data_IF_983869521667
#
_entry.id   IF_983869521667
#
_cell.length_a   1.000
_cell.length_b   1.000
_cell.length_c   1.000
_cell.angle_alpha   90.00
_cell.angle_beta   90.00
_cell.angle_gamma   90.00
#
_symmetry.space_group_name_H-M   'P 1'
#
loop_
_entity.id
_entity.type
_entity.pdbx_description
1 polymer ?
#
# COMPACT_ATOMS: atom_id res chain seq x y z
N UNK A 1 -2.88 15.49 34.68
CA UNK A 1 -4.27 15.71 35.65
C UNK A 1 -4.95 15.18 35.42
N UNK A 2 -5.84 14.43 36.28
CA UNK A 2 -7.60 14.08 35.76
C UNK A 2 -8.30 15.03 35.91
N UNK A 3 -8.83 15.12 34.52
CA UNK A 3 -9.95 16.05 34.50
C UNK A 3 -11.59 15.57 35.56
N UNK A 4 -11.46 15.01 36.34
CA UNK A 4 -12.15 14.66 37.10
C UNK A 4 -12.03 16.23 39.08
N UNK A 5 -10.87 16.66 38.76
CA UNK A 5 -10.73 17.60 39.80
C UNK A 5 -10.35 19.19 39.36
N UNK A 6 -10.19 19.65 38.09
CA UNK A 6 -10.25 20.82 37.49
C UNK A 6 -11.68 20.93 36.73
N UNK A 7 -12.42 21.82 37.06
CA UNK A 7 -13.56 22.08 36.60
C UNK A 7 -15.02 21.60 36.84
N UNK A 8 -15.37 20.63 37.99
CA UNK A 8 -15.90 20.47 38.79
C UNK A 8 -16.64 21.78 38.64
N UNK A 9 -16.12 23.03 39.06
CA UNK A 9 -16.95 23.91 39.75
C UNK A 9 -16.03 25.42 39.30
N UNK A 10 -16.77 26.71 38.71
CA UNK A 10 -16.17 28.03 38.25
C UNK A 10 -17.17 28.47 39.21
N UNK A 11 -15.94 29.69 39.78
CA UNK A 11 -16.33 31.08 40.65
C UNK A 11 -17.06 31.85 39.64
N UNK A 12 -18.16 32.48 40.16
CA UNK A 12 -18.46 33.75 39.36
C UNK A 12 -18.67 35.16 40.20
N UNK A 13 -17.50 35.72 39.95
CA UNK A 13 -17.56 36.82 40.45
C UNK A 13 -18.21 37.75 40.56
N UNK A 14 -18.82 38.14 39.61
CA UNK A 14 -20.13 39.14 39.76
C UNK A 14 -20.97 38.58 40.88
N UNK A 15 -21.39 37.35 41.26
CA UNK A 15 -22.30 36.67 41.66
C UNK A 15 -21.70 36.42 43.35
N UNK A 16 -20.64 36.14 43.11
CA UNK A 16 -19.95 35.69 44.68
C UNK A 16 -20.25 34.35 44.67
N UNK A 17 -20.56 33.71 43.73
CA UNK A 17 -21.18 32.12 44.17
C UNK A 17 -20.32 30.98 43.10
N UNK A 18 -20.37 29.65 43.71
CA UNK A 18 -19.33 28.85 43.01
C UNK A 18 -20.77 27.61 42.27
N UNK A 19 -20.47 27.19 41.09
CA UNK A 19 -21.01 26.86 40.42
C UNK A 19 -20.62 25.38 39.80
N UNK A 20 -21.19 24.29 39.77
CA UNK A 20 -20.81 23.01 39.13
C UNK A 20 -20.84 23.04 37.54
N UNK A 21 -19.75 23.03 37.31
CA UNK A 21 -19.67 22.34 35.44
C UNK A 21 -20.94 22.57 34.64
N UNK A 22 -21.85 21.07 35.48
CA UNK A 22 -23.04 20.86 34.68
C UNK A 22 -24.15 21.91 34.39
N UNK A 23 -24.35 23.18 35.30
CA UNK A 23 -25.15 23.95 36.09
C UNK A 23 -24.68 25.33 35.85
N UNK A 24 -23.09 25.37 34.77
CA UNK A 24 -22.86 26.41 34.64
C UNK A 24 -23.47 27.25 33.29
N UNK A 25 -23.97 28.33 33.22
CA UNK A 25 -24.24 29.10 32.10
C UNK A 25 -23.13 29.64 31.81
N UNK A 26 -22.03 30.10 30.56
CA UNK A 26 -21.61 30.52 30.23
C UNK A 26 -21.93 31.15 29.39
N UNK A 27 -21.31 32.73 29.62
CA UNK A 27 -21.27 33.78 28.82
C UNK A 27 -20.74 33.20 27.27
N UNK A 28 -21.42 33.32 26.43
CA UNK A 28 -20.88 33.35 25.07
C UNK A 28 -20.43 34.41 24.55
N UNK A 29 -18.94 34.52 24.11
CA UNK A 29 -17.82 35.63 23.74
C UNK A 29 -18.49 36.22 23.11
N UNK A 30 -19.57 35.91 22.06
CA UNK A 30 -20.07 36.86 21.12
C UNK A 30 -21.57 36.03 20.80
N UNK A 31 -22.57 36.44 20.69
CA UNK A 31 -24.15 36.24 19.75
C UNK A 31 -23.93 35.24 19.05
N UNK A 32 -22.97 35.25 18.05
CA UNK A 32 -22.92 33.75 17.04
C UNK A 32 -22.14 33.06 17.49
N UNK A 33 -21.32 32.99 19.00
CA UNK A 33 -20.21 32.11 18.88
C UNK A 33 -20.65 30.65 18.10
N UNK A 34 -21.37 29.76 18.54
CA UNK A 34 -21.67 28.72 18.53
C UNK A 34 -21.45 28.19 16.35
N UNK A 35 -22.22 29.33 16.30
CA UNK A 35 -22.60 29.19 14.85
C UNK A 35 -21.56 28.98 13.89
N UNK A 36 -20.68 30.12 14.87
CA UNK A 36 -18.89 30.80 13.98
C UNK A 36 -17.88 29.67 14.19
N UNK A 37 -17.86 28.96 15.04
CA UNK A 37 -17.15 27.76 15.94
C UNK A 37 -17.50 25.98 14.94
N UNK A 38 -19.07 26.05 14.56
CA UNK A 38 -19.88 25.19 13.91
C UNK A 38 -19.55 25.22 12.22
N UNK A 39 -19.09 26.69 11.71
CA UNK A 39 -18.75 27.11 10.43
C UNK A 39 -17.43 26.76 10.43
N UNK A 40 -16.51 27.40 11.14
CA UNK A 40 -14.73 27.08 11.18
C UNK A 40 -14.54 25.13 11.31
N UNK A 41 -15.88 24.58 12.06
CA UNK A 41 -15.57 23.39 12.04
C UNK A 41 -15.66 22.67 10.44
N UNK A 42 -16.66 23.26 10.60
CA UNK A 42 -17.59 22.14 8.97
C UNK A 42 -16.34 22.82 7.65
N UNK A 43 -15.41 23.81 7.44
CA UNK A 43 -14.31 24.00 7.03
C UNK A 43 -13.05 24.05 6.87
N UNK A 44 -12.46 22.81 8.22
CA UNK A 44 -11.42 22.06 8.93
C UNK A 44 -11.26 21.46 8.18
N UNK A 45 -9.87 21.33 7.03
CA UNK A 45 -10.00 19.78 6.13
C UNK A 45 -9.20 18.81 7.26
N UNK A 46 -9.28 17.75 7.77
CA UNK A 46 -9.07 16.84 8.30
C UNK A 46 -7.77 15.83 7.36
N UNK A 47 -6.93 16.57 7.66
CA UNK A 47 -5.56 15.48 6.45
C UNK A 47 -4.76 14.48 7.70
N UNK A 48 -4.83 13.48 7.64
CA UNK A 48 -4.01 12.75 8.25
C UNK A 48 -2.99 12.28 7.21
N UNK A 49 -1.75 13.29 7.70
CA UNK A 49 -0.52 13.37 7.31
C UNK A 49 0.53 12.87 8.01
N UNK A 50 0.90 11.41 7.82
CA UNK A 50 2.02 11.14 8.80
C UNK A 50 3.65 11.77 8.02
N UNK A 51 4.76 11.64 8.25
CA UNK A 51 6.35 11.55 8.09
C UNK A 51 6.05 10.21 7.45
N UNK A 52 5.37 9.20 7.67
CA UNK A 52 6.10 7.73 7.40
C UNK A 52 5.26 7.73 5.80
N UNK A 53 4.13 8.89 5.54
CA UNK A 53 3.68 8.79 4.00
C UNK A 53 3.92 9.37 2.89
N UNK A 54 4.77 10.24 3.81
CA UNK A 54 5.91 11.41 2.59
C UNK A 54 6.51 10.63 1.58
N UNK A 55 6.35 10.84 0.48
CA UNK A 55 7.49 10.81 -0.72
C UNK A 55 9.44 10.26 0.24
N UNK A 56 9.52 9.81 0.50
CA UNK A 56 10.92 9.77 1.06
C UNK A 56 12.08 9.86 0.21
N UNK A 57 12.66 11.67 0.11
CA UNK A 57 13.61 11.65 -0.73
C UNK A 57 14.70 10.30 -0.80
N UNK A 58 15.34 9.59 -1.42
CA UNK A 58 16.59 9.15 -1.44
C UNK A 58 17.65 9.80 -1.95
N UNK A 59 18.62 9.54 -1.13
CA UNK A 59 20.04 10.56 -1.40
C UNK A 59 21.01 8.82 -1.89
N UNK A 60 21.30 9.58 -3.21
CA UNK A 60 22.54 8.33 -3.94
C UNK A 60 23.37 8.55 -4.32
N UNK A 61 24.78 8.42 -4.47
CA UNK A 61 26.00 8.64 -5.19
C UNK A 61 26.12 8.36 -6.64
N UNK A 62 26.05 9.32 -7.58
CA UNK A 62 25.82 8.53 -8.63
C UNK A 62 27.72 9.38 -9.58
N UNK A 63 28.38 8.60 -10.09
CA UNK A 63 29.49 9.25 -10.55
C UNK A 63 29.42 9.50 -12.23
N UNK A 64 29.43 11.05 -12.20
CA UNK A 64 29.27 11.50 -13.95
C UNK A 64 30.73 12.20 -14.18
N UNK A 65 31.18 12.54 -14.91
CA UNK A 65 32.36 12.43 -15.47
C UNK A 65 33.64 12.36 -14.69
N UNK A 66 33.52 11.08 -14.27
CA UNK A 66 34.87 10.88 -13.14
C UNK A 66 34.64 11.25 -11.40
N UNK A 67 33.28 11.94 -11.22
CA UNK A 67 33.45 13.06 -9.90
C UNK A 67 31.71 11.93 -9.65
N UNK A 68 31.92 11.66 -7.96
CA UNK A 68 30.75 11.20 -7.12
C UNK A 68 30.11 12.58 -7.09
N UNK A 69 28.68 12.82 -7.53
CA UNK A 69 27.74 13.24 -7.28
C UNK A 69 26.74 13.19 -6.19
N UNK A 70 26.32 13.55 -5.18
CA UNK A 70 24.94 13.28 -4.24
C UNK A 70 23.87 13.78 -5.42
N UNK A 71 22.81 12.50 -5.58
CA UNK A 71 21.58 13.51 -6.19
C UNK A 71 20.59 13.04 -5.43
N UNK A 72 19.46 13.92 -5.38
CA UNK A 72 18.38 13.59 -4.82
C UNK A 72 17.47 13.26 -5.71
N UNK A 73 16.40 12.19 -4.57
CA UNK A 73 14.67 11.46 -5.81
C UNK A 73 14.40 10.58 -4.78
N UNK A 74 13.72 10.06 -5.98
CA UNK A 74 12.67 9.32 -4.78
C UNK A 74 13.30 7.69 -4.71
N UNK A 75 13.34 7.28 -3.70
CA UNK A 75 13.78 5.65 -3.07
C UNK A 75 13.11 4.61 -3.12
N UNK A 76 12.66 3.49 -4.16
CA UNK A 76 11.70 2.29 -3.78
C UNK A 76 12.27 1.56 -2.66
N UNK A 77 11.46 2.10 -1.67
CA UNK A 77 11.67 1.12 -0.47
C UNK A 77 10.41 -0.43 -0.71
N UNK A 78 10.86 -1.96 0.07
CA UNK A 78 10.32 -2.76 0.26
C UNK A 78 10.87 -3.78 1.05
N UNK A 79 10.57 -4.45 1.55
CA UNK A 79 10.31 -5.68 2.45
C UNK A 79 10.89 -6.63 1.58
N UNK A 80 12.31 -6.49 0.67
CA UNK A 80 12.48 -7.86 -0.31
C UNK A 80 13.01 -8.87 0.19
N UNK A 81 13.06 -8.90 1.90
CA UNK A 81 13.96 -10.27 2.55
C UNK A 81 12.72 -10.40 2.61
N UNK A 82 11.14 -10.53 2.52
CA UNK A 82 9.88 -11.50 2.84
C UNK A 82 9.86 -12.18 1.53
N UNK A 83 10.28 -11.42 0.60
CA UNK A 83 10.04 -11.68 -0.93
C UNK A 83 11.24 -12.51 -1.66
N UNK A 84 12.14 -12.66 -0.86
CA UNK A 84 13.96 -13.55 -1.33
C UNK A 84 13.20 -15.06 -1.19
N UNK A 85 13.70 -15.73 -2.15
CA UNK A 85 13.53 -17.06 -2.14
C UNK A 85 14.81 -18.21 -2.70
N UNK A 86 14.76 -19.27 -1.73
CA UNK A 86 15.98 -19.89 -1.00
C UNK A 86 17.04 -20.16 -2.32
N UNK A 87 16.89 -20.04 -3.54
CA UNK A 87 17.26 -20.47 -4.58
C UNK A 87 16.52 -21.15 -5.73
N UNK A 88 17.02 -21.72 -7.01
CA UNK A 88 16.36 -22.21 -7.48
C UNK A 88 17.16 -23.83 -7.80
N UNK A 89 15.95 -24.91 -8.25
CA UNK A 89 16.37 -26.05 -7.76
C UNK A 89 16.17 -26.73 -9.47
N UNK A 90 16.71 -28.01 -10.25
CA UNK A 90 16.35 -28.37 -11.41
C UNK A 90 16.02 -29.37 -10.74
N UNK A 91 14.29 -29.90 -11.24
CA UNK A 91 13.49 -31.00 -10.99
C UNK A 91 13.06 -31.21 -12.04
N UNK A 92 12.82 -32.50 -12.52
CA UNK A 92 12.17 -33.28 -13.77
C UNK A 92 12.14 -32.04 -14.86
N UNK A 93 13.33 -31.88 -14.76
CA UNK A 93 14.34 -31.05 -16.56
C UNK A 93 13.40 -29.52 -16.26
N UNK A 94 12.63 -29.15 -15.15
CA UNK A 94 12.52 -27.70 -14.83
C UNK A 94 13.28 -27.27 -13.80
N UNK A 95 13.05 -25.94 -14.07
CA UNK A 95 13.60 -25.13 -12.67
C UNK A 95 12.62 -24.91 -12.13
N UNK A 96 12.53 -25.24 -10.47
CA UNK A 96 11.56 -24.61 -9.77
C UNK A 96 12.40 -24.04 -8.40
N UNK A 97 11.50 -22.75 -7.90
CA UNK A 97 12.36 -22.13 -6.74
C UNK A 97 11.74 -22.68 -5.31
N UNK A 98 12.46 -22.28 -4.88
CA UNK A 98 12.39 -22.53 -2.98
C UNK A 98 12.42 -21.58 -2.44
N UNK A 99 11.26 -21.48 -1.65
CA UNK A 99 11.13 -20.50 -0.37
C UNK A 99 10.89 -20.89 0.82
N UNK A 100 11.47 -20.23 1.93
CA UNK A 100 11.54 -20.85 3.05
C UNK A 100 10.42 -20.01 3.83
N UNK A 101 8.97 -21.02 4.66
CA UNK A 101 7.89 -20.73 5.27
C UNK A 101 7.97 -21.23 6.59
N UNK A 102 7.38 -20.31 7.69
CA UNK A 102 7.12 -20.77 8.73
C UNK A 102 6.35 -21.96 8.68
N UNK A 103 6.38 -22.85 9.43
CA UNK A 103 5.66 -23.88 9.97
C UNK A 103 3.91 -23.66 9.99
N UNK A 104 3.65 -22.56 10.87
CA UNK A 104 2.64 -22.12 11.25
C UNK A 104 1.95 -21.28 10.00
N UNK A 105 2.59 -20.95 9.15
CA UNK A 105 1.50 -20.53 8.34
C UNK A 105 1.25 -21.31 7.06
N UNK A 106 2.05 -22.48 7.10
CA UNK A 106 2.16 -23.27 6.14
C UNK A 106 0.81 -23.38 5.38
N UNK A 107 -0.35 -24.19 4.16
CA UNK A 107 -1.76 -24.09 4.26
C UNK A 107 -1.46 -25.75 3.56
N UNK A 108 -2.44 -26.25 4.08
CA UNK A 108 -1.99 -27.85 3.61
C UNK A 108 -2.32 -28.20 2.57
N UNK A 109 -2.72 -27.37 1.30
CA UNK A 109 -2.29 -28.13 -0.08
C UNK A 109 -0.34 -27.77 -0.19
N UNK A 110 0.09 -27.00 0.47
CA UNK A 110 1.13 -26.63 0.40
C UNK A 110 1.74 -27.64 0.91
N UNK A 111 1.56 -28.58 1.96
CA UNK A 111 2.43 -29.42 2.65
C UNK A 111 3.53 -30.46 1.50
N UNK A 112 2.61 -31.24 0.71
CA UNK A 112 3.72 -31.93 -0.81
C UNK A 112 4.24 -30.93 -1.39
N UNK A 113 4.53 -29.95 -1.18
CA UNK A 113 5.48 -29.04 -1.92
C UNK A 113 6.97 -28.99 -1.10
N UNK A 114 6.94 -29.75 0.45
CA UNK A 114 7.78 -29.50 0.96
C UNK A 114 8.94 -30.07 0.86
N UNK A 115 10.46 -29.38 0.44
CA UNK A 115 11.47 -29.78 -0.39
C UNK A 115 12.44 -31.34 0.03
N UNK A 116 12.06 -30.92 1.31
CA UNK A 116 13.05 -31.66 2.10
C UNK A 116 12.03 -33.54 2.54
N UNK A 117 12.31 -34.33 1.77
CA UNK A 117 11.52 -35.72 1.98
C UNK A 117 11.45 -36.09 3.22
N UNK A 118 12.20 -36.15 4.27
CA UNK A 118 12.00 -36.16 5.93
C UNK A 118 11.28 -35.51 6.37
N UNK A 119 11.67 -34.26 6.34
CA UNK A 119 10.86 -32.78 6.76
C UNK A 119 9.27 -33.54 6.68
N UNK A 120 9.03 -33.30 5.13
CA UNK A 120 7.84 -34.05 4.86
C UNK A 120 6.74 -35.05 5.26
N UNK A 121 7.96 -36.05 5.41
CA UNK A 121 7.16 -37.38 6.21
C UNK A 121 6.47 -37.59 7.87
N UNK A 122 7.95 -36.54 8.06
CA UNK A 122 7.55 -35.85 10.16
C UNK A 122 6.42 -35.17 10.46
N UNK A 123 6.29 -34.04 8.85
CA UNK A 123 4.93 -33.03 8.86
C UNK A 123 3.93 -33.98 8.65
N UNK A 124 3.88 -34.80 7.50
CA UNK A 124 2.51 -35.71 7.11
C UNK A 124 2.28 -36.47 8.39
N UNK A 125 2.90 -36.88 8.46
CA UNK A 125 2.68 -37.92 9.98
C UNK A 125 2.11 -37.61 11.27
N UNK A 126 2.26 -35.99 11.41
CA UNK A 126 1.87 -34.89 12.55
C UNK A 126 0.57 -35.02 12.05
N UNK A 127 0.58 -34.79 11.10
CA UNK A 127 -0.79 -33.97 10.07
C UNK A 127 -2.01 -35.41 10.54
N UNK A 128 -1.84 -36.40 10.29
CA UNK A 128 -2.30 -37.84 9.86
C UNK A 128 -2.84 -38.21 11.95
N UNK A 129 -1.50 -38.05 13.16
CA UNK A 129 -2.14 -38.16 14.23
C UNK A 129 -2.78 -37.15 15.03
N UNK A 130 -3.07 -35.83 14.44
CA UNK A 130 -3.91 -34.07 15.58
C UNK A 130 -4.77 -33.93 14.30
N UNK A 131 -4.67 -33.99 12.99
CA UNK A 131 -5.29 -33.16 12.38
C UNK A 131 -4.65 -31.82 11.70
N UNK A 132 -4.89 -31.07 10.19
CA UNK A 132 -3.93 -29.93 9.89
C UNK A 132 -3.73 -28.74 11.08
N UNK A 133 -5.29 -28.38 11.80
CA UNK A 133 -5.30 -27.49 12.73
C UNK A 133 -3.94 -27.43 13.96
N UNK A 134 -4.64 -28.56 14.42
CA UNK A 134 -3.79 -28.86 15.53
C UNK A 134 -2.35 -29.44 15.60
N UNK A 135 -1.93 -29.86 14.28
CA UNK A 135 -0.44 -30.47 13.92
C UNK A 135 0.45 -29.10 13.76
N UNK A 136 -0.25 -27.72 13.58
CA UNK A 136 0.24 -26.48 13.35
C UNK A 136 -0.08 -25.75 13.97
N UNK A 137 -0.70 -26.00 15.33
CA UNK A 137 -0.65 -25.14 16.49
C UNK A 137 0.14 -26.02 17.17
N UNK A 138 1.01 -27.24 17.41
CA UNK A 138 1.47 -28.09 18.33
C UNK A 138 2.94 -27.43 17.43
N UNK A 139 4.08 -28.35 18.75
CA UNK A 139 5.91 -28.13 18.35
C UNK A 139 6.08 -29.84 17.63
N UNK A 140 5.90 -29.14 16.12
CA UNK A 140 6.51 -30.48 15.60
C UNK A 140 7.86 -30.96 15.38
N UNK A 141 8.62 -32.01 16.41
CA UNK A 141 9.84 -32.29 16.32
C UNK A 141 10.67 -32.72 14.96
N UNK A 142 11.80 -32.39 14.93
CA UNK A 142 12.45 -32.86 14.05
C UNK A 142 13.43 -34.02 15.08
N UNK A 143 13.84 -33.39 15.79
CA UNK A 143 14.73 -34.82 16.95
C UNK A 143 13.69 -34.41 18.10
N UNK A 144 13.03 -35.59 18.71
CA UNK A 144 12.48 -34.71 20.01
C UNK A 144 13.48 -34.63 21.32
N UNK A 145 13.84 -35.98 21.36
CA UNK A 145 14.93 -36.24 22.25
C UNK A 145 16.21 -34.95 22.34
N UNK A 146 16.66 -34.60 21.46
CA UNK A 146 17.67 -33.34 21.22
C UNK A 146 16.63 -32.11 21.25
N UNK A 147 15.43 -31.87 21.28
CA UNK A 147 14.44 -30.44 21.56
C UNK A 147 14.82 -29.78 20.35
N UNK A 148 15.03 -30.57 19.22
CA UNK A 148 15.12 -29.55 17.73
C UNK A 148 13.62 -29.37 17.41
N UNK A 149 12.95 -28.49 17.31
CA UNK A 149 11.44 -28.35 16.79
C UNK A 149 11.85 -27.57 15.32
N UNK A 150 10.99 -28.03 14.11
CA UNK A 150 10.68 -27.60 12.66
C UNK A 150 9.82 -26.55 12.90
N UNK A 151 10.99 -25.43 12.91
CA UNK A 151 10.25 -23.87 13.25
C UNK A 151 10.19 -23.17 11.46
N UNK A 152 10.64 -23.25 10.79
CA UNK A 152 10.94 -23.02 9.15
C UNK A 152 10.43 -24.38 7.82
N UNK A 153 10.37 -24.15 7.06
CA UNK A 153 10.11 -25.34 6.24
C UNK A 153 10.73 -25.06 4.79
N UNK A 154 11.14 -25.51 4.17
CA UNK A 154 11.86 -25.01 2.27
C UNK A 154 10.48 -25.87 1.62
N UNK A 155 9.78 -24.81 0.65
CA UNK A 155 8.78 -25.71 -0.17
C UNK A 155 8.97 -24.89 -1.79
N UNK A 156 8.93 -25.86 -1.90
CA UNK A 156 8.58 -25.37 -3.68
C UNK A 156 7.29 -24.29 -4.23
N UNK A 157 7.89 -23.28 -4.94
CA UNK A 157 6.22 -22.27 -5.39
C UNK A 157 5.98 -22.46 -6.61
N UNK A 158 4.90 -22.77 -6.94
CA UNK A 158 4.56 -23.39 -8.11
C UNK A 158 4.04 -22.08 -8.52
N UNK A 159 4.20 -20.46 -8.29
CA UNK A 159 3.65 -19.79 -9.12
C UNK A 159 4.46 -18.15 -9.49
N UNK A 160 5.76 -18.16 -10.08
CA UNK A 160 6.81 -17.85 -10.14
C UNK A 160 6.95 -17.33 -11.48
N UNK A 161 6.28 -16.87 -12.14
CA UNK A 161 6.73 -17.03 -13.82
C UNK A 161 7.59 -16.27 -14.36
N UNK A 162 8.60 -15.31 -13.48
CA UNK A 162 10.11 -14.76 -14.00
C UNK A 162 10.56 -13.85 -12.48
N UNK A 163 11.28 -15.20 -12.10
CA UNK A 163 11.80 -14.65 -10.64
C UNK A 163 13.51 -13.54 -11.07
N UNK A 164 13.76 -12.19 -10.57
CA UNK A 164 14.57 -11.59 -10.41
C UNK A 164 15.58 -12.15 -9.65
N UNK A 165 17.03 -12.19 -10.68
CA UNK A 165 17.85 -12.63 -9.32
C UNK A 165 18.58 -11.48 -9.47
N UNK A 166 18.71 -11.18 -7.78
CA UNK A 166 19.08 -10.04 -7.47
C UNK A 166 20.41 -10.00 -6.51
N UNK A 167 20.81 -11.59 -6.91
CA UNK A 167 22.35 -11.66 -5.96
C UNK A 167 22.89 -12.88 -6.53
N UNK A 168 24.20 -12.81 -6.94
CA UNK A 168 25.11 -14.27 -7.21
C UNK A 168 26.07 -14.15 -6.32
N UNK A 169 25.98 -15.23 -5.21
CA UNK A 169 27.39 -15.26 -4.38
C UNK A 169 28.11 -15.97 -5.15
N UNK A 170 29.55 -15.38 -5.03
CA UNK A 170 31.36 -15.93 -5.58
C UNK A 170 31.67 -16.71 -4.45
N UNK A 171 30.86 -17.36 -3.74
CA UNK A 171 31.86 -18.48 -2.78
C UNK A 171 31.30 -19.67 -3.13
N UNK A 172 32.40 -20.33 -4.50
CA UNK A 172 32.56 -21.86 -4.33
C UNK A 172 32.50 -22.64 -3.31
N UNK A 173 32.88 -22.59 -1.89
CA UNK A 173 32.46 -23.78 -1.22
C UNK A 173 31.07 -23.68 -1.06
N UNK A 174 30.34 -22.97 -1.10
CA UNK A 174 28.30 -22.97 -1.16
C UNK A 174 27.72 -23.72 -1.89
N UNK A 175 26.93 -24.48 -1.66
CA UNK A 175 25.99 -25.63 -2.59
C UNK A 175 25.34 -24.58 -3.88
N UNK A 176 25.40 -25.10 -5.15
CA UNK A 176 25.03 -24.31 -6.16
C UNK A 176 23.92 -23.38 -6.23
N UNK A 177 22.72 -24.09 -5.48
CA UNK A 177 21.10 -23.24 -4.91
C UNK A 177 21.46 -22.29 -3.94
N UNK A 178 22.32 -22.23 -3.42
CA UNK A 178 22.60 -20.91 -2.21
C UNK A 178 23.37 -19.83 -2.84
N UNK A 179 23.75 -20.01 -4.50
CA UNK A 179 24.96 -19.09 -4.76
C UNK A 179 24.31 -18.28 -5.69
N UNK A 180 22.96 -18.38 -5.86
CA UNK A 180 21.80 -17.08 -6.05
C UNK A 180 20.67 -17.34 -5.85
N UNK A 181 20.18 -16.11 -4.97
CA UNK A 181 18.92 -15.42 -4.89
C UNK A 181 17.90 -14.77 -5.73
N UNK A 182 16.69 -15.83 -5.68
CA UNK A 182 15.90 -14.97 -6.70
C UNK A 182 14.60 -14.27 -5.62
N UNK A 183 13.74 -13.33 -6.01
CA UNK A 183 12.65 -12.37 -5.35
C UNK A 183 11.66 -12.68 -6.52
N UNK A 184 10.77 -12.83 -5.50
CA UNK A 184 9.25 -12.64 -6.21
C UNK A 184 8.99 -10.72 -7.21
N UNK A 185 8.30 -10.78 -8.46
CA UNK A 185 8.47 -10.04 -8.65
C UNK A 185 6.59 -9.71 -8.63
N UNK A 186 6.34 -10.19 -7.71
CA UNK A 186 4.75 -9.65 -7.06
C UNK A 186 4.64 -8.19 -6.44
N UNK A 187 5.71 -7.38 -5.88
CA UNK A 187 5.42 -6.29 -4.84
C UNK A 187 5.36 -4.88 -5.68
N UNK A 188 4.13 -4.34 -5.78
CA UNK A 188 4.00 -3.16 -6.63
C UNK A 188 4.19 -1.94 -5.81
N UNK A 189 5.00 -1.11 -6.76
CA UNK A 189 5.82 -0.16 -6.30
C UNK A 189 4.94 1.08 -6.90
N UNK A 190 5.03 1.43 -8.12
CA UNK A 190 3.75 2.35 -8.33
C UNK A 190 2.75 1.84 -9.48
N UNK A 191 1.67 2.59 -9.80
CA UNK A 191 0.81 2.44 -10.85
C UNK A 191 0.89 3.65 -11.86
N UNK A 192 1.42 3.74 -13.09
CA UNK A 192 1.09 4.52 -14.34
C UNK A 192 0.04 4.15 -14.72
N UNK A 193 -0.59 5.51 -15.39
CA UNK A 193 -1.88 5.59 -15.87
C UNK A 193 -2.11 6.40 -16.95
N UNK A 194 -2.35 5.90 -18.34
CA UNK A 194 -2.08 6.74 -19.44
C UNK A 194 -3.91 6.52 -19.94
N UNK A 195 -4.05 7.91 -20.58
CA UNK A 195 -5.27 8.25 -20.88
C UNK A 195 -5.08 8.52 -22.26
N UNK A 196 -6.35 8.12 -23.25
CA UNK A 196 -6.51 8.27 -24.89
C UNK A 196 -7.60 8.50 -25.29
N UNK A 197 -7.71 8.83 -26.67
CA UNK A 197 -8.95 8.18 -27.23
C UNK A 197 -8.82 7.08 -28.22
N UNK A 198 -10.08 6.11 -28.54
CA UNK A 198 -10.00 5.26 -29.88
C UNK A 198 -10.14 5.69 -30.81
N UNK A 199 -10.07 5.09 -31.43
CA UNK A 199 -10.63 5.39 -33.14
C UNK A 199 -12.02 5.76 -33.32
N UNK A 200 -13.05 5.88 -32.22
CA UNK A 200 -14.51 6.39 -31.85
C UNK A 200 -14.58 7.48 -31.25
N UNK A 201 -13.46 8.40 -30.70
CA UNK A 201 -13.18 9.17 -29.98
C UNK A 201 -13.42 9.00 -28.49
N UNK A 202 -13.56 7.37 -28.01
CA UNK A 202 -14.16 7.34 -26.91
C UNK A 202 -12.94 7.12 -26.20
N UNK A 203 -13.16 7.79 -25.00
CA UNK A 203 -11.87 7.81 -23.58
C UNK A 203 -11.87 6.43 -23.20
N UNK A 204 -10.50 5.61 -23.41
CA UNK A 204 -9.29 4.81 -23.05
C UNK A 204 -8.40 4.98 -21.97
N UNK A 205 -8.18 3.89 -20.87
CA UNK A 205 -6.83 3.56 -20.31
C UNK A 205 -6.66 3.09 -20.12
N UNK A 206 -4.96 2.97 -20.38
CA UNK A 206 -3.95 1.90 -19.81
C UNK A 206 -3.49 1.92 -18.91
N UNK A 207 -2.85 1.17 -18.42
CA UNK A 207 -1.67 1.09 -16.98
C UNK A 207 -0.31 0.12 -17.14
N UNK A 208 0.37 0.78 -16.61
CA UNK A 208 1.87 0.12 -16.59
C UNK A 208 1.79 -0.42 -14.82
N UNK A 209 2.28 -1.11 -15.01
CA UNK A 209 3.01 -2.09 -13.13
C UNK A 209 3.72 -1.92 -12.89
N UNK A 210 4.86 -0.68 -12.04
CA UNK A 210 6.18 -0.91 -11.81
C UNK A 210 6.50 -2.16 -10.57
N UNK A 211 7.13 -2.43 -10.43
CA UNK A 211 7.76 -3.80 -9.06
C UNK A 211 8.48 -2.64 -8.45
N UNK A 212 8.52 -3.16 -7.02
CA UNK A 212 9.79 -2.68 -6.48
C UNK A 212 11.22 -3.16 -6.55
N UNK A 213 11.06 -4.26 -7.29
CA UNK A 213 12.62 -4.60 -7.92
C UNK A 213 12.84 -3.87 -8.77
N UNK A 214 12.19 -3.43 -9.88
CA UNK A 214 12.26 -3.02 -11.01
C UNK A 214 12.56 -1.39 -10.99
N UNK A 215 12.11 -0.86 -9.68
CA UNK A 215 11.66 0.90 -9.44
C UNK A 215 13.63 0.95 -8.99
N UNK A 216 14.09 -0.31 -7.72
CA UNK A 216 15.17 -0.12 -6.88
C UNK A 216 16.40 -0.22 -8.02
N UNK A 217 16.03 -1.09 -9.64
CA UNK A 217 17.09 -1.46 -10.39
C UNK A 217 17.40 0.28 -11.12
N UNK A 218 16.34 0.79 -11.45
CA UNK A 218 16.42 2.08 -12.29
C UNK A 218 17.05 3.13 -11.13
N UNK A 219 16.69 3.21 -10.13
CA UNK A 219 17.47 4.09 -8.73
C UNK A 219 18.83 3.70 -8.75
N UNK A 220 19.41 2.66 -8.77
CA UNK A 220 20.66 2.27 -8.60
C UNK A 220 21.42 2.78 -9.75
N UNK A 221 20.76 2.06 -10.97
CA UNK A 221 21.20 2.54 -12.55
C UNK A 221 21.48 3.44 -13.15
N UNK A 222 20.27 4.54 -12.74
CA UNK A 222 20.24 5.76 -13.56
C UNK A 222 21.37 6.43 -13.25
N UNK A 223 21.96 7.47 -14.34
CA UNK A 223 22.60 7.77 -14.13
C UNK A 223 22.00 9.65 -14.04
N UNK A 224 21.39 9.66 -14.00
CA UNK A 224 20.11 10.69 -14.10
C UNK A 224 20.68 11.74 -12.46
N UNK A 225 20.90 13.40 -12.28
CA UNK A 225 20.63 14.56 -11.63
C UNK A 225 19.66 13.80 -10.96
N UNK A 226 18.38 14.25 -11.41
CA UNK A 226 17.29 14.10 -10.72
C UNK A 226 16.72 12.78 -11.33
N UNK A 227 16.48 12.05 -9.85
CA UNK A 227 15.54 10.82 -10.45
C UNK A 227 14.36 10.72 -9.49
N UNK A 228 13.31 10.91 -10.79
CA UNK A 228 11.91 11.04 -10.23
C UNK A 228 11.17 10.03 -10.62
N UNK A 229 10.22 9.14 -10.06
CA UNK A 229 8.96 7.60 -10.50
C UNK A 229 8.65 8.05 -11.81
N UNK A 230 8.44 9.48 -12.24
CA UNK A 230 7.71 9.76 -13.61
C UNK A 230 8.90 9.44 -14.91
N UNK A 231 9.99 9.31 -14.68
CA UNK A 231 10.97 8.60 -15.55
C UNK A 231 11.28 7.15 -15.57
N UNK A 232 10.82 6.46 -14.59
CA UNK A 232 10.73 4.81 -14.79
C UNK A 232 9.87 4.52 -15.68
N UNK A 233 8.88 4.98 -16.04
CA UNK A 233 7.56 4.78 -17.06
C UNK A 233 7.33 5.41 -18.42
N UNK A 234 7.46 4.72 -19.39
CA UNK A 234 7.28 5.71 -20.80
C UNK A 234 6.46 6.43 -21.18
N UNK A 235 6.61 7.80 -21.64
CA UNK A 235 5.83 9.32 -21.57
C UNK A 235 4.47 8.39 -22.83
N UNK A 236 4.45 7.17 -23.25
CA UNK A 236 3.10 7.07 -24.25
C UNK A 236 3.00 5.59 -23.54
N UNK A 237 2.04 5.25 -23.68
CA UNK A 237 1.27 3.05 -23.44
C UNK A 237 2.08 2.49 -24.72
N UNK A 238 1.53 1.17 -24.72
CA UNK A 238 1.88 0.63 -25.80
C UNK A 238 0.90 0.83 -27.17
N UNK A 239 -0.51 1.32 -27.08
CA UNK A 239 -1.29 2.11 -28.04
C UNK A 239 -0.87 3.39 -28.04
N UNK A 240 0.01 4.19 -27.74
CA UNK A 240 0.54 5.58 -27.61
C UNK A 240 -0.60 6.73 -27.09
N UNK A 241 -1.27 6.29 -26.01
CA UNK A 241 -1.74 6.93 -25.37
C UNK A 241 -0.50 8.29 -24.13
N UNK A 242 -0.79 9.07 -24.15
CA UNK A 242 -0.21 9.75 -23.42
C UNK A 242 -0.24 9.54 -21.97
N UNK A 243 0.94 9.79 -21.10
CA UNK A 243 0.95 9.65 -19.57
C UNK A 243 0.01 10.58 -19.20
N UNK A 244 -0.57 10.01 -18.12
CA UNK A 244 -1.41 11.05 -17.37
C UNK A 244 -0.99 11.21 -15.76
N UNK A 245 -0.56 10.03 -14.93
CA UNK A 245 -0.06 10.43 -13.91
C UNK A 245 0.38 9.08 -13.11
N UNK A 246 1.18 9.34 -12.28
CA UNK A 246 1.76 7.60 -11.26
C UNK A 246 0.61 7.51 -9.91
N UNK A 247 0.51 6.50 -9.48
CA UNK A 247 -0.02 6.67 -7.94
C UNK A 247 1.25 5.22 -7.34
N UNK A 248 1.25 5.89 -5.98
CA UNK A 248 2.07 4.63 -5.15
C UNK A 248 1.08 4.45 -3.85
N UNK A 249 1.73 3.68 -2.73
CA UNK A 249 0.79 3.49 -1.32
C UNK A 249 1.51 4.92 -0.97
N UNK A 250 0.46 5.85 0.19
CA UNK A 250 0.37 6.97 0.03
C UNK A 250 0.00 7.92 -0.77
N UNK A 251 -0.23 8.05 -1.94
CA UNK A 251 -1.08 8.66 -2.63
C UNK A 251 -2.06 9.72 -2.61
N UNK A 252 -2.35 10.60 -2.30
CA UNK A 252 -3.78 11.56 -1.95
C UNK A 252 -4.59 11.85 -3.28
N UNK A 253 -5.42 11.24 -3.85
CA UNK A 253 -6.25 11.66 -4.98
C UNK A 253 -7.93 12.41 -4.43
N UNK A 254 -8.21 13.08 -5.20
CA UNK A 254 -9.64 13.70 -5.16
C UNK A 254 -10.30 12.89 -6.06
N UNK A 255 -11.54 12.23 -5.74
CA UNK A 255 -12.53 11.54 -6.60
C UNK A 255 -13.27 12.99 -7.13
N UNK A 256 -13.80 12.46 -8.35
CA UNK A 256 -14.48 12.85 -9.24
C UNK A 256 -15.92 11.76 -10.11
N UNK A 257 -17.29 12.50 -10.32
CA UNK A 257 -17.82 11.63 -10.91
C UNK A 257 -17.43 11.62 -12.46
N UNK A 258 -17.88 13.01 -12.88
CA UNK A 258 -18.11 13.36 -14.20
C UNK A 258 -16.97 14.42 -14.86
N UNK A 259 -16.67 15.45 -13.59
CA UNK A 259 -15.45 16.22 -14.52
C UNK A 259 -14.68 17.09 -13.34
N UNK A 260 -13.45 17.19 -13.71
CA UNK A 260 -12.65 17.60 -12.50
C UNK A 260 -13.09 18.80 -11.75
N UNK A 261 -13.49 19.85 -12.67
CA UNK A 261 -14.66 20.94 -12.20
C UNK A 261 -15.47 20.65 -11.03
N UNK A 262 -16.12 19.70 -10.98
CA UNK A 262 -17.10 19.26 -9.58
C UNK A 262 -16.09 19.54 -7.87
N UNK A 263 -14.76 18.71 -8.55
CA UNK A 263 -14.27 19.22 -7.22
C UNK A 263 -13.68 20.66 -6.86
N UNK A 264 -13.43 21.50 -7.38
CA UNK A 264 -13.28 22.87 -7.60
C UNK A 264 -14.11 23.50 -7.18
N UNK A 265 -15.56 23.30 -7.67
CA UNK A 265 -16.70 24.59 -7.61
C UNK A 265 -17.35 24.19 -6.32
N UNK A 266 -16.62 22.40 -5.31
CA UNK A 266 -17.74 21.95 -4.31
C UNK A 266 -16.48 22.32 -3.29
N UNK A 267 -17.77 22.78 -2.01
CA UNK A 267 -17.14 23.65 -0.99
C UNK A 267 -16.41 22.68 -0.53
N UNK A 268 -15.45 23.40 0.55
CA UNK A 268 -14.37 22.38 1.53
C UNK A 268 -14.38 21.24 2.20
N UNK A 269 -15.98 21.10 2.96
CA UNK A 269 -16.65 19.91 3.13
C UNK A 269 -16.97 19.15 1.99
N UNK A 270 -17.66 19.28 1.07
CA UNK A 270 -17.62 18.08 0.04
C UNK A 270 -16.21 17.83 -0.75
N UNK A 271 -15.39 18.57 -1.01
CA UNK A 271 -14.08 18.72 -1.41
C UNK A 271 -13.36 17.64 -0.24
N UNK A 272 -13.43 17.80 0.88
CA UNK A 272 -12.81 16.31 1.81
C UNK A 272 -13.47 15.06 1.82
N UNK A 273 -15.16 15.06 1.65
CA UNK A 273 -15.09 13.83 1.54
C UNK A 273 -14.81 13.16 0.21
N UNK A 274 -14.07 13.90 -0.96
CA UNK A 274 -13.88 13.03 -2.20
C UNK A 274 -12.41 12.67 -1.60
N UNK A 275 -11.66 13.21 -1.01
CA UNK A 275 -10.23 13.20 -0.63
C UNK A 275 -10.27 11.85 0.41
N UNK A 276 -9.55 11.23 -0.99
CA UNK A 276 -8.75 9.26 -0.38
C UNK A 276 -7.37 9.20 -0.66
N UNK A 277 -6.55 8.66 0.21
CA UNK A 277 -5.30 7.96 0.30
C UNK A 277 -5.14 6.14 -0.33
N UNK A 278 -4.33 6.51 -1.25
CA UNK A 278 -3.65 5.20 -1.72
C UNK A 278 -3.15 4.36 -0.92
N UNK A 279 -3.50 2.69 -0.55
CA UNK A 279 -3.39 2.04 -0.15
C UNK A 279 -2.88 0.64 -0.18
N UNK A 280 -3.34 0.37 -1.43
CA UNK A 280 -3.10 -0.65 -2.24
C UNK A 280 -2.85 -0.84 -3.66
N UNK A 281 -2.35 -1.48 -4.25
CA UNK A 281 -2.07 -1.51 -5.65
C UNK A 281 -1.73 -2.73 -6.19
N UNK A 282 -2.38 -3.51 -6.88
CA UNK A 282 -2.53 -5.10 -7.51
C UNK A 282 -3.10 -5.26 -8.87
N UNK A 283 -2.78 -6.17 -9.31
CA UNK A 283 -3.34 -6.66 -10.80
C UNK A 283 -3.79 -7.51 -10.79
N UNK A 284 -5.39 -7.76 -11.51
CA UNK A 284 -6.22 -9.07 -12.02
C UNK A 284 -6.55 -8.85 -13.03
N UNK A 285 -6.87 -10.89 -13.27
CA UNK A 285 -7.09 -10.63 -14.37
C UNK A 285 -8.65 -11.44 -14.75
N UNK A 286 -9.69 -10.83 -15.63
CA UNK A 286 -10.69 -10.86 -15.63
C UNK A 286 -11.11 -11.73 -17.32
N UNK A 287 -11.77 -12.78 -17.32
CA UNK A 287 -12.27 -13.49 -18.49
C UNK A 287 -13.49 -12.66 -19.16
N UNK A 288 -12.85 -12.16 -20.41
CA UNK A 288 -14.60 -11.01 -20.97
C UNK A 288 -14.37 -11.96 -22.29
N UNK A 289 -15.95 -11.78 -23.00
CA UNK A 289 -16.30 -12.44 -24.63
C UNK A 289 -14.65 -12.40 -25.29
N UNK A 290 -13.79 -11.96 -25.44
CA UNK A 290 -12.48 -11.91 -26.55
C UNK A 290 -11.10 -12.05 -25.91
N UNK A 291 -11.39 -12.71 -24.67
CA UNK A 291 -9.96 -13.27 -24.37
C UNK A 291 -9.58 -12.41 -22.59
N UNK A 292 -8.58 -12.93 -22.08
CA UNK A 292 -8.50 -12.31 -20.73
C UNK A 292 -8.31 -11.17 -20.73
N UNK A 293 -8.14 -10.48 -19.79
CA UNK A 293 -7.76 -9.13 -19.59
C UNK A 293 -7.51 -8.21 -18.40
N UNK A 294 -6.34 -8.06 -18.10
CA UNK A 294 -5.84 -7.60 -17.66
C UNK A 294 -6.23 -5.83 -16.69
N UNK A 295 -6.36 -6.24 -15.51
CA UNK A 295 -6.93 -4.84 -14.89
C UNK A 295 -6.05 -4.63 -13.62
N UNK A 296 -5.62 -3.15 -13.59
CA UNK A 296 -5.05 -2.85 -12.14
C UNK A 296 -6.40 -2.19 -11.55
N UNK A 297 -6.25 -2.19 -9.90
CA UNK A 297 -6.87 -2.00 -8.92
C UNK A 297 -6.33 -1.39 -8.05
N UNK A 298 -6.72 0.17 -7.29
CA UNK A 298 -6.10 0.54 -6.60
C UNK A 298 -7.10 0.65 -5.47
N UNK A 299 -6.63 0.67 -4.23
CA UNK A 299 -7.09 0.37 -3.00
C UNK A 299 -7.20 1.85 -1.85
N UNK A 300 -8.21 2.75 -1.91
CA UNK A 300 -8.66 3.85 -1.27
C UNK A 300 -9.12 3.83 -0.19
N UNK A 301 -8.83 4.43 0.95
CA UNK A 301 -9.12 4.89 2.27
C UNK A 301 -9.70 6.23 2.17
N UNK A 302 -10.34 6.40 2.61
CA UNK A 302 -11.29 7.78 2.77
C UNK A 302 -10.29 8.68 4.56
N UNK A 303 -9.68 10.06 3.81
CA UNK A 303 -8.79 10.39 4.53
C UNK A 303 -8.97 10.35 6.23
N UNK A 304 -10.32 11.04 6.13
CA UNK A 304 -10.59 10.96 7.73
C UNK A 304 -10.46 9.71 8.55
N UNK A 305 -10.32 8.65 7.55
CA UNK A 305 -10.46 7.19 7.94
C UNK A 305 -9.55 6.19 8.90
N UNK A 306 -9.20 6.88 10.37
CA UNK A 306 -8.09 5.86 11.52
C UNK A 306 -8.55 4.44 11.44
N UNK A 307 -9.47 4.41 11.35
CA UNK A 307 -9.38 2.41 11.49
C UNK A 307 -8.37 1.23 11.08
N UNK A 308 -8.07 0.35 11.47
CA UNK A 308 -7.14 -0.61 10.74
C UNK A 308 -8.11 -0.95 9.47
N UNK A 309 -6.77 -1.53 8.37
CA UNK A 309 -8.03 -2.11 7.16
C UNK A 309 -8.31 -3.50 7.49
N UNK A 310 -8.15 -4.22 8.75
CA UNK A 310 -8.56 -4.94 8.96
C UNK A 310 -10.46 -5.09 9.40
N UNK A 311 -10.66 -3.57 10.11
CA UNK A 311 -12.22 -3.40 10.79
C UNK A 311 -12.60 -2.99 9.58
N UNK A 312 -11.97 -2.45 8.38
CA UNK A 312 -13.16 -1.71 7.29
C UNK A 312 -13.40 -2.65 6.62
N UNK A 313 -12.60 -4.16 6.52
CA UNK A 313 -13.02 -5.40 6.21
C UNK A 313 -14.22 -5.79 6.40
N UNK A 314 -14.45 -5.84 8.00
CA UNK A 314 -15.36 -6.85 8.20
C UNK A 314 -16.55 -5.63 8.40
N UNK A 315 -16.53 -4.54 8.18
CA UNK A 315 -17.93 -3.92 8.02
C UNK A 315 -17.98 -2.90 6.67
N UNK A 316 -17.09 -3.46 5.59
CA UNK A 316 -17.83 -3.65 4.28
C UNK A 316 -18.83 -3.91 3.56
N UNK A 317 -19.46 -4.90 4.52
CA UNK A 317 -21.11 -5.26 4.39
C UNK A 317 -21.95 -4.36 4.75
N UNK A 318 -21.79 -3.79 6.06
CA UNK A 318 -22.59 -2.84 6.95
C UNK A 318 -22.60 -1.57 6.72
N UNK A 319 -23.38 -0.56 5.36
CA UNK A 319 -23.34 0.87 5.50
C UNK A 319 -24.56 1.08 6.43
N UNK A 320 -24.66 1.77 7.27
CA UNK A 320 -25.60 2.17 7.30
C UNK A 320 -26.00 3.07 6.74
N UNK A 321 -27.69 3.08 6.10
CA UNK A 321 -28.31 3.69 5.37
C UNK A 321 -27.82 5.20 6.10
N UNK A 322 -27.54 6.15 5.20
CA UNK A 322 -26.97 7.25 5.48
C UNK A 322 -25.78 7.70 5.49
N UNK A 323 -24.54 7.04 5.32
CA UNK A 323 -23.25 7.47 5.26
C UNK A 323 -22.88 8.43 3.84
N UNK A 324 -22.48 9.46 4.04
CA UNK A 324 -22.55 9.91 2.33
C UNK A 324 -21.41 9.84 1.86
N UNK A 325 -20.18 9.34 2.41
CA UNK A 325 -19.33 8.63 1.52
C UNK A 325 -18.99 6.81 2.34
N UNK A 326 -17.91 6.48 1.46
CA UNK A 326 -17.53 4.96 1.74
C UNK A 326 -15.85 5.01 2.04
N UNK A 327 -16.00 4.72 3.59
CA UNK A 327 -14.20 4.60 3.96
C UNK A 327 -13.67 3.95 3.66
N UNK A 328 -13.65 2.99 2.75
CA UNK A 328 -12.81 1.85 1.96
C UNK A 328 -13.53 1.80 0.20
N UNK A 329 -12.35 1.99 -0.72
CA UNK A 329 -13.50 1.48 -1.83
C UNK A 329 -12.33 0.95 -2.35
N UNK A 330 -12.35 -0.28 -4.12
CA UNK A 330 -11.55 -0.58 -4.56
C UNK A 330 -12.32 -0.45 -6.15
N UNK A 331 -11.33 0.68 -6.77
CA UNK A 331 -11.49 1.19 -8.30
C UNK A 331 -10.33 0.37 -9.50
N UNK A 332 -11.23 0.16 -10.27
CA UNK A 332 -10.37 -0.39 -11.20
C UNK A 332 -9.81 1.25 -12.09
N UNK A 333 -8.58 0.73 -13.09
CA UNK A 333 -7.94 1.94 -13.14
C UNK A 333 -8.92 2.67 -14.51
N UNK A 334 -9.90 1.62 -15.11
CA UNK A 334 -10.76 2.32 -16.08
C UNK A 334 -11.68 2.91 -15.47
N UNK A 335 -12.12 3.46 -13.84
CA UNK A 335 -12.79 3.68 -13.34
C UNK A 335 -12.48 4.79 -12.63
N UNK A 336 -11.39 4.76 -12.53
CA UNK A 336 -10.60 5.50 -11.69
C UNK A 336 -10.42 7.15 -11.99
N UNK A 337 -11.77 7.71 -11.93
CA UNK A 337 -11.59 9.44 -11.87
C UNK A 337 -11.18 9.92 -11.02
N UNK A 338 -9.96 10.88 -11.06
CA UNK A 338 -9.01 11.38 -9.99
C UNK A 338 -7.97 12.21 -10.19
N UNK A 339 -8.08 13.07 -9.01
CA UNK A 339 -7.42 14.27 -9.74
C UNK A 339 -6.25 13.51 -8.82
N UNK A 340 -4.87 13.90 -9.06
CA UNK A 340 -3.73 13.52 -8.49
C UNK A 340 -2.95 14.12 -7.62
N UNK A 341 -2.21 14.25 -6.15
CA UNK A 341 -1.88 14.96 -5.45
C UNK A 341 -0.13 15.02 -6.23
N UNK A 342 0.38 16.24 -6.60
CA UNK A 342 1.24 17.05 -6.82
C UNK A 342 1.13 16.66 -8.83
N UNK A 343 0.39 16.40 -9.41
CA UNK A 343 -0.38 16.76 -10.77
C UNK A 343 -1.39 17.49 -10.61
N UNK A 344 -2.54 17.47 -10.36
CA UNK A 344 -3.14 18.60 -10.36
C UNK A 344 -3.40 19.38 -9.44
N UNK A 345 -3.11 18.72 -8.19
CA UNK A 345 -3.39 19.97 -6.59
C UNK A 345 -2.83 19.18 -5.89
N UNK A 346 -2.29 20.09 -4.69
CA UNK A 346 -1.60 20.13 -4.00
C UNK A 346 -2.02 20.34 -2.73
N UNK A 347 -1.32 19.88 -1.55
CA UNK A 347 -1.57 19.80 0.06
C UNK A 347 -1.01 20.61 0.36
N UNK A 348 -1.16 21.69 1.46
CA UNK A 348 -0.28 22.14 2.21
C UNK A 348 -0.15 21.34 3.17
N UNK A 349 1.18 22.08 4.29
CA UNK A 349 1.97 21.71 5.43
C UNK A 349 -0.18 21.98 6.71
N UNK A 350 -0.83 22.73 6.59
CA UNK A 350 -1.94 23.33 7.28
C UNK A 350 -3.36 22.75 6.65
N UNK A 351 -3.05 21.88 5.26
CA UNK A 351 -3.99 20.83 5.31
C UNK A 351 -4.88 21.69 3.87
N UNK A 352 -4.72 22.73 3.89
CA UNK A 352 -5.25 23.47 2.87
C UNK A 352 -4.83 22.64 1.15
N UNK A 353 -6.03 22.97 0.29
CA UNK A 353 -6.03 21.90 -1.17
C UNK A 353 -5.50 22.89 -1.95
N UNK A 354 -4.77 22.61 -2.50
CA UNK A 354 -4.58 23.88 -3.90
C UNK A 354 -4.64 23.33 -5.62
N UNK A 355 -5.40 24.26 -6.29
CA UNK A 355 -4.99 23.50 -7.28
C UNK A 355 -3.68 24.02 -7.68
N UNK A 356 -3.04 23.12 -9.00
CA UNK A 356 -1.94 23.03 -9.52
C UNK A 356 -2.07 23.79 -11.32
N UNK A 357 -3.21 23.07 -12.10
CA UNK A 357 -3.44 23.21 -12.97
C UNK A 357 -5.19 23.61 -13.47
#
# INVERSE_FOLDING_TARGET
MSHNKLGAYYHDEENNKWYGLSKASFKKPWATFVEDIKKIQDEILVYHYTPDNMPKQGRRRIKIDGKKILCKGDAARGSLHNDTYYGAIENDGAVKYVKRIDLASLEEKDVKNIVDDTVREIVESAIKEKGFKDAMASTIWMNEEKRIPIKKVRCFTPSITKPLNIRKQRDVSIKEYKQQYHVANDSNYLLALYIGTDNKGKEKREFEIVNILQAAQYYRTSNDKEVVDRHIVPIKSEHDYPFAYTLKIGTMVLLYEKSPNEVWDATIKERNRRLYKVTGLSTMRMKGRNGEYAYATVKLIHNEEARPSKDIKAKNGEYEQGEEFRPAIIMLHTQLNALVQGYDFEINELGEIRRLR
#
